data_IF_242939921731
#
_entry.id   IF_242939921731
#
_cell.length_a   1.000
_cell.length_b   1.000
_cell.length_c   1.000
_cell.angle_alpha   90.00
_cell.angle_beta   90.00
_cell.angle_gamma   90.00
#
_symmetry.space_group_name_H-M   'P 1'
#
loop_
_entity.id
_entity.type
_entity.pdbx_description
1 polymer ?
#
# COMPACT_ATOMS: atom_id res chain seq x y z
N UNK A 1 -7.12 -12.37 14.58
CA UNK A 1 -7.94 -12.52 13.32
C UNK A 1 -6.77 -13.02 12.03
N UNK A 2 -7.24 -13.30 11.50
CA UNK A 2 -6.29 -14.43 10.55
C UNK A 2 -6.33 -13.12 9.47
N UNK A 3 -5.25 -12.97 8.93
CA UNK A 3 -4.31 -11.87 7.59
C UNK A 3 -4.85 -12.57 6.30
N UNK A 4 -5.67 -12.08 5.68
CA UNK A 4 -6.18 -12.50 4.54
C UNK A 4 -5.32 -11.60 2.89
N UNK A 5 -4.36 -11.80 2.42
CA UNK A 5 -4.12 -11.05 1.28
C UNK A 5 -4.75 -11.75 -0.31
N UNK A 6 -5.52 -10.58 -0.58
CA UNK A 6 -6.06 -10.71 -1.77
C UNK A 6 -5.42 -10.36 -3.40
N UNK A 7 -4.77 -11.57 -4.40
CA UNK A 7 -4.01 -10.72 -4.97
C UNK A 7 -5.43 -11.12 -6.23
N UNK A 8 -5.91 -10.42 -7.44
CA UNK A 8 -6.38 -10.49 -8.34
C UNK A 8 -5.80 -10.33 -9.46
N UNK A 9 -6.19 -10.49 -10.72
CA UNK A 9 -5.99 -10.61 -12.13
C UNK A 9 -6.94 -9.19 -12.81
N UNK A 10 -7.99 -9.16 -12.54
CA UNK A 10 -9.33 -8.32 -12.65
C UNK A 10 -9.99 -8.20 -11.47
N UNK A 11 -11.00 -7.26 -11.68
CA UNK A 11 -12.06 -6.89 -11.22
C UNK A 11 -12.66 -7.98 -10.76
N UNK A 12 -13.56 -8.81 -11.25
CA UNK A 12 -13.84 -9.66 -11.22
C UNK A 12 -13.87 -10.58 -10.36
N UNK A 13 -12.38 -11.15 -10.29
CA UNK A 13 -11.85 -12.32 -9.23
C UNK A 13 -12.02 -11.40 -8.01
N UNK A 14 -11.58 -10.24 -8.38
CA UNK A 14 -11.20 -9.36 -6.73
C UNK A 14 -12.08 -9.51 -6.10
N UNK A 15 -13.66 -9.04 -7.11
CA UNK A 15 -15.10 -8.87 -5.81
C UNK A 15 -15.28 -10.24 -5.29
N UNK A 16 -14.84 -11.16 -6.35
CA UNK A 16 -15.32 -13.04 -5.98
C UNK A 16 -14.21 -13.52 -4.81
N UNK A 17 -13.47 -12.55 -4.74
CA UNK A 17 -12.35 -13.36 -3.69
C UNK A 17 -12.75 -12.15 -2.34
N UNK A 18 -12.74 -11.07 -2.64
CA UNK A 18 -13.30 -10.00 -1.50
C UNK A 18 -15.37 -10.94 -0.34
N UNK A 19 -15.96 -11.02 -1.56
CA UNK A 19 -17.00 -11.59 -0.61
C UNK A 19 -16.87 -13.23 0.10
N UNK A 20 -15.50 -13.93 -0.22
CA UNK A 20 -15.67 -14.68 0.45
C UNK A 20 -14.75 -14.52 1.78
N UNK A 21 -13.64 -13.90 1.71
CA UNK A 21 -12.80 -13.72 2.50
C UNK A 21 -13.60 -13.44 3.91
N UNK A 22 -13.22 -13.82 5.16
CA UNK A 22 -13.41 -13.73 6.35
C UNK A 22 -12.02 -13.48 7.08
N UNK A 23 -12.17 -12.16 8.01
CA UNK A 23 -10.86 -11.68 8.83
C UNK A 23 -10.13 -10.15 8.72
N UNK A 24 -8.71 -10.29 8.80
CA UNK A 24 -8.33 -8.85 8.14
C UNK A 24 -7.65 -8.99 7.09
N UNK A 25 -8.35 -8.25 5.85
CA UNK A 25 -7.83 -8.50 4.31
C UNK A 25 -7.17 -7.27 3.72
N UNK A 26 -6.10 -7.94 3.36
CA UNK A 26 -4.70 -6.86 3.07
C UNK A 26 -5.01 -6.94 1.17
N UNK A 27 -5.51 -6.43 -0.07
CA UNK A 27 -5.48 -6.01 -1.05
C UNK A 27 -4.23 -5.62 -1.74
N UNK A 28 -3.64 -6.13 -2.69
CA UNK A 28 -2.73 -5.88 -3.67
C UNK A 28 -3.29 -5.00 -5.07
N UNK A 29 -2.89 -4.14 -5.02
CA UNK A 29 -3.07 -3.26 -5.88
C UNK A 29 -2.36 -3.03 -7.35
N UNK A 30 -2.67 -3.52 -8.92
CA UNK A 30 -2.06 -3.24 -9.50
C UNK A 30 -2.16 -2.31 -10.38
N UNK A 31 -3.46 -1.50 -10.51
CA UNK A 31 -4.03 -0.11 -11.14
C UNK A 31 -5.25 0.44 -10.63
N UNK A 32 -5.09 1.62 -10.98
CA UNK A 32 -6.37 2.75 -10.48
C UNK A 32 -7.87 2.00 -10.23
N UNK A 33 -8.13 1.01 -11.30
CA UNK A 33 -9.30 0.59 -11.52
C UNK A 33 -9.42 -0.64 -10.21
N UNK A 34 -8.73 -1.02 -9.97
CA UNK A 34 -8.94 -2.18 -8.80
C UNK A 34 -9.11 -1.20 -7.28
N UNK A 35 -8.33 -0.46 -7.37
CA UNK A 35 -8.10 0.74 -5.81
C UNK A 35 -9.93 1.55 -5.77
N UNK A 36 -9.92 1.60 -7.19
CA UNK A 36 -11.24 2.40 -6.53
C UNK A 36 -12.62 1.53 -6.86
N UNK A 37 -12.52 -0.21 -7.38
CA UNK A 37 -13.29 -1.35 -7.08
C UNK A 37 -13.15 -1.51 -5.59
N UNK A 38 -12.23 -1.45 -4.74
CA UNK A 38 -12.02 -1.63 -3.21
C UNK A 38 -12.21 -0.81 -2.34
N UNK A 39 -11.86 0.37 -2.58
CA UNK A 39 -11.94 1.25 -1.81
C UNK A 39 -13.32 1.80 -1.13
N UNK A 40 -14.25 1.32 -1.41
CA UNK A 40 -15.93 1.22 -0.86
C UNK A 40 -15.97 0.52 -0.07
N UNK A 41 -15.38 -1.14 -0.44
CA UNK A 41 -15.88 -2.61 0.44
C UNK A 41 -15.09 -2.38 1.92
N UNK A 42 -16.10 -2.56 2.97
CA UNK A 42 -15.97 -2.51 4.11
C UNK A 42 -14.87 -3.74 4.63
N UNK A 43 -14.82 -4.30 4.15
CA UNK A 43 -14.09 -5.81 4.46
C UNK A 43 -12.31 -5.14 4.60
N UNK A 44 -11.96 -4.29 3.29
CA UNK A 44 -10.84 -4.00 3.34
C UNK A 44 -9.94 -3.45 4.56
N UNK A 45 -8.84 -3.79 5.02
CA UNK A 45 -8.14 -3.04 5.75
C UNK A 45 -6.70 -2.20 5.37
N UNK A 46 -6.20 -2.92 4.71
CA UNK A 46 -4.75 -2.44 4.12
C UNK A 46 -5.12 -2.41 2.55
N UNK A 47 -4.58 -1.62 1.87
CA UNK A 47 -3.94 -1.38 0.38
C UNK A 47 -2.01 -1.90 0.47
N UNK A 48 -2.37 -2.47 -0.55
CA UNK A 48 -0.66 -2.54 -1.14
C UNK A 48 -0.05 -2.23 -2.32
N UNK A 49 1.11 -2.22 -2.83
CA UNK A 49 1.79 -1.89 -3.99
C UNK A 49 0.58 -0.97 -4.74
N UNK A 50 0.14 0.39 -4.19
CA UNK A 50 -0.46 1.38 -5.01
C UNK A 50 0.58 1.86 -5.68
N UNK A 51 1.90 2.19 -5.35
CA UNK A 51 2.63 2.64 -6.06
C UNK A 51 3.82 1.51 -7.27
N UNK A 52 3.01 0.20 -7.32
CA UNK A 52 3.30 -0.63 -8.10
C UNK A 52 2.22 -0.50 -9.83
N UNK A 53 1.62 0.50 -9.86
CA UNK A 53 0.89 0.86 -10.78
C UNK A 53 1.55 0.68 -12.42
N UNK A 54 1.15 0.60 -13.02
CA UNK A 54 2.10 0.20 -14.43
C UNK A 54 2.28 1.69 -15.36
N UNK A 55 1.91 2.58 -14.33
CA UNK A 55 1.87 3.99 -15.00
C UNK A 55 3.19 4.73 -14.81
N UNK A 56 3.55 5.65 -16.13
CA UNK A 56 4.67 5.95 -15.85
C UNK A 56 4.44 7.44 -15.22
N UNK A 57 5.71 7.61 -14.63
CA UNK A 57 5.93 8.95 -13.86
C UNK A 57 5.51 10.35 -14.49
N UNK A 58 4.62 11.23 -13.72
CA UNK A 58 4.37 12.74 -14.56
C UNK A 58 6.04 13.13 -14.84
N UNK A 59 5.84 14.37 -15.92
CA UNK A 59 6.65 15.15 -16.05
C UNK A 59 7.30 15.88 -14.92
N UNK A 60 6.90 16.13 -13.66
CA UNK A 60 7.24 17.28 -12.56
C UNK A 60 7.25 16.28 -11.17
N UNK A 61 6.40 15.45 -11.39
CA UNK A 61 5.82 14.28 -10.49
C UNK A 61 5.90 12.97 -10.29
N UNK A 62 6.02 12.41 -9.43
CA UNK A 62 6.09 11.06 -9.23
C UNK A 62 4.58 10.30 -9.57
N UNK A 63 4.52 9.37 -9.88
CA UNK A 63 2.68 8.66 -10.28
C UNK A 63 2.58 7.84 -9.27
N UNK A 64 2.39 8.22 -7.62
CA UNK A 64 2.17 6.96 -6.60
C UNK A 64 1.65 6.17 -6.71
N UNK A 65 0.22 6.69 -7.47
CA UNK A 65 -0.99 6.03 -7.54
C UNK A 65 -1.91 6.48 -6.42
N UNK A 66 -1.87 7.32 -5.83
CA UNK A 66 -2.51 8.42 -4.57
C UNK A 66 -2.38 9.50 -4.95
N UNK A 67 -3.41 10.22 -5.08
CA UNK A 67 -4.10 11.36 -4.80
C UNK A 67 -4.88 11.92 -3.92
N UNK A 68 -5.24 13.06 -4.00
CA UNK A 68 -5.68 14.08 -2.79
C UNK A 68 -7.28 13.20 -2.11
N UNK A 69 -8.13 13.44 -3.62
CA UNK A 69 -9.02 12.23 -3.29
C UNK A 69 -9.59 11.33 -2.90
N UNK A 70 -8.67 10.50 -3.22
CA UNK A 70 -7.89 9.04 -3.22
C UNK A 70 -8.16 9.19 -1.67
N UNK A 71 -7.25 9.99 -1.08
CA UNK A 71 -6.82 9.67 0.53
C UNK A 71 -7.21 10.46 1.24
N UNK A 72 -8.64 11.11 1.12
CA UNK A 72 -9.45 11.60 1.97
C UNK A 72 -10.68 10.32 2.00
N UNK A 73 -10.88 9.60 0.86
CA UNK A 73 -11.91 8.33 0.76
C UNK A 73 -11.17 7.44 1.82
N UNK A 74 -10.08 6.68 1.61
CA UNK A 74 -9.01 6.21 2.66
C UNK A 74 -9.20 6.55 4.14
N UNK A 75 -9.34 7.59 4.68
CA UNK A 75 -9.49 7.83 5.40
C UNK A 75 -10.63 7.85 6.21
N UNK A 76 -11.95 8.17 5.46
CA UNK A 76 -13.33 8.47 5.82
C UNK A 76 -13.07 6.92 6.14
N UNK A 77 -12.84 6.02 5.17
CA UNK A 77 -13.24 4.53 5.05
C UNK A 77 -12.24 3.77 6.45
N UNK A 78 -11.19 4.12 6.85
CA UNK A 78 -10.59 3.61 7.73
C UNK A 78 -9.67 2.47 7.13
N UNK A 79 -8.95 2.85 5.90
CA UNK A 79 -8.27 1.72 5.21
C UNK A 79 -7.00 2.58 5.20
N UNK A 80 -5.98 1.65 5.75
CA UNK A 80 -4.14 1.90 5.71
C UNK A 80 -3.60 1.29 4.61
N UNK A 81 -2.73 2.70 4.51
CA UNK A 81 -2.03 2.73 3.18
C UNK A 81 -0.79 1.79 3.48
N UNK A 82 -0.73 -0.11 2.86
CA UNK A 82 1.09 -0.68 3.32
C UNK A 82 1.90 -0.23 2.40
N UNK A 83 3.20 -0.51 3.10
CA UNK A 83 4.03 0.06 2.55
C UNK A 83 4.97 -1.53 2.20
N UNK A 84 4.97 -2.64 1.21
CA UNK A 84 5.51 -3.89 1.22
C UNK A 84 7.13 -3.38 1.08
N UNK A 85 7.22 -3.71 2.05
CA UNK A 85 8.88 -4.46 2.18
C UNK A 85 9.87 -5.12 1.34
N UNK A 86 9.03 -6.58 1.08
CA UNK A 86 9.33 -7.38 0.19
C UNK A 86 9.38 -6.52 -1.84
N UNK A 87 8.26 -5.50 -1.99
CA UNK A 87 8.70 -5.51 -3.71
C UNK A 87 9.44 -4.35 -3.47
N UNK A 88 10.66 -3.79 -2.54
CA UNK A 88 11.62 -3.08 -2.35
C UNK A 88 12.94 -3.69 -2.39
N UNK A 89 12.85 -5.22 -1.42
CA UNK A 89 14.05 -6.03 -1.28
C UNK A 89 14.04 -6.79 -2.58
N UNK A 90 12.60 -7.38 -3.50
CA UNK A 90 13.44 -7.84 -4.49
C UNK A 90 13.52 -7.05 -5.77
N UNK A 91 13.40 -5.84 -6.06
CA UNK A 91 13.88 -4.74 -7.16
C UNK A 91 15.21 -4.32 -6.96
N UNK A 92 15.78 -4.00 -7.80
CA UNK A 92 17.40 -3.13 -7.73
C UNK A 92 17.56 -2.10 -8.78
N UNK A 93 18.08 -1.15 -8.36
CA UNK A 93 18.70 -0.32 -9.04
C UNK A 93 17.74 1.28 -9.55
N UNK A 94 17.43 1.42 -10.53
CA UNK A 94 16.23 2.32 -10.94
C UNK A 94 15.15 1.62 -10.49
N UNK A 95 14.48 0.60 -10.80
CA UNK A 95 13.33 -0.01 -10.67
C UNK A 95 13.29 0.30 -9.11
N UNK A 96 14.01 -0.16 -8.30
CA UNK A 96 14.04 0.33 -6.59
C UNK A 96 13.96 1.91 -6.37
N UNK A 97 14.70 2.56 -7.03
CA UNK A 97 14.76 4.07 -6.93
C UNK A 97 13.43 4.79 -7.28
N UNK A 98 12.57 3.71 -8.08
CA UNK A 98 11.47 4.79 -8.67
C UNK A 98 10.13 4.31 -7.33
N UNK A 99 10.65 3.42 -7.26
CA UNK A 99 9.66 2.83 -6.16
C UNK A 99 9.45 3.50 -4.87
N UNK A 100 10.77 3.57 -4.55
CA UNK A 100 11.69 4.14 -2.91
C UNK A 100 10.44 5.79 -3.03
N UNK A 101 10.88 6.11 -4.37
CA UNK A 101 10.30 7.86 -4.51
C UNK A 101 8.70 7.65 -4.64
N UNK A 102 8.31 6.49 -4.96
CA UNK A 102 6.52 6.82 -5.38
C UNK A 102 5.81 6.45 -3.78
N UNK A 103 6.76 5.81 -2.86
CA UNK A 103 6.35 5.48 -1.30
C UNK A 103 6.56 6.64 -0.95
N UNK A 104 7.46 7.84 -0.70
CA UNK A 104 7.62 8.72 -0.26
C UNK A 104 6.80 9.53 -0.47
N UNK A 105 6.34 9.88 -1.67
CA UNK A 105 5.16 10.64 -2.26
C UNK A 105 3.77 10.23 -1.67
N UNK A 106 3.61 8.55 -1.50
CA UNK A 106 2.85 8.55 -0.71
C UNK A 106 2.45 8.43 1.17
N UNK A 107 3.67 8.79 1.50
CA UNK A 107 3.66 8.33 3.00
C UNK A 107 3.39 10.14 3.17
N UNK A 108 4.27 11.07 2.33
CA UNK A 108 3.76 12.34 2.46
C UNK A 108 2.11 13.11 2.24
N UNK A 109 1.78 12.48 1.32
CA UNK A 109 -0.08 12.25 1.09
C UNK A 109 -0.48 11.68 2.05
N UNK A 110 -0.20 10.71 2.97
CA UNK A 110 -0.93 10.05 3.82
C UNK A 110 -0.92 10.63 4.43
N UNK A 111 0.23 11.28 5.24
CA UNK A 111 0.53 12.71 6.47
C UNK A 111 -0.33 13.54 6.21
N UNK A 112 -0.36 14.46 4.91
CA UNK A 112 -1.09 15.23 4.64
C UNK A 112 -2.49 15.33 5.62
N UNK A 113 -3.67 14.05 5.05
CA UNK A 113 -4.41 14.00 4.82
C UNK A 113 -5.38 12.87 6.10
N UNK A 114 -4.06 12.62 6.88
CA UNK A 114 -4.10 11.37 7.92
C UNK A 114 -4.58 10.14 7.84
N UNK A 115 -4.38 9.65 6.86
CA UNK A 115 -4.63 8.52 6.21
C UNK A 115 -3.68 7.55 7.15
N UNK A 116 -3.92 6.46 7.62
CA UNK A 116 -3.43 5.18 8.40
C UNK A 116 -2.25 4.58 7.26
N UNK A 117 -0.88 4.45 8.28
CA UNK A 117 0.70 3.87 7.08
C UNK A 117 0.50 2.31 7.44
N UNK A 118 1.02 1.48 7.29
CA UNK A 118 1.61 0.54 7.97
C UNK A 118 2.65 -0.15 7.02
N UNK A 119 3.79 -0.46 7.51
CA UNK A 119 4.57 -1.56 6.32
C UNK A 119 4.22 -2.97 6.98
N UNK A 120 4.27 -3.16 5.95
CA UNK A 120 3.37 -5.25 5.81
C UNK A 120 4.89 -5.74 5.00
N UNK A 121 5.44 -7.19 5.70
CA UNK A 121 6.22 -7.66 5.88
C UNK A 121 5.37 -9.25 5.55
N UNK A 122 6.09 -9.78 4.65
CA UNK A 122 5.93 -11.37 3.90
C UNK A 122 7.08 -12.17 4.37
N UNK A 123 8.09 -11.55 4.36
CA UNK A 123 9.47 -12.45 4.30
C UNK A 123 9.60 -12.71 5.83
N UNK A 124 9.45 -12.47 7.00
CA UNK A 124 9.70 -12.53 8.16
C UNK A 124 10.68 -12.29 8.57
N UNK A 125 10.77 -10.62 8.06
CA UNK A 125 12.36 -9.61 8.30
C UNK A 125 12.10 -9.70 9.70
N UNK A 126 13.38 -9.20 10.19
CA UNK A 126 13.38 -8.16 11.45
C UNK A 126 13.24 -6.97 11.68
N UNK A 127 12.78 -6.64 12.85
CA UNK A 127 11.60 -5.31 13.21
C UNK A 127 12.64 -3.99 13.04
N UNK A 128 14.14 -4.54 13.14
CA UNK A 128 15.00 -3.92 12.99
C UNK A 128 15.09 -3.26 11.76
N UNK A 129 15.17 -4.46 10.32
CA UNK A 129 14.89 -3.89 9.37
C UNK A 129 13.72 -3.04 8.38
N UNK A 130 13.01 -3.29 8.83
CA UNK A 130 10.92 -2.97 8.74
C UNK A 130 11.39 -1.68 9.10
N UNK A 131 12.00 -1.04 10.31
CA UNK A 131 12.20 0.28 11.13
C UNK A 131 12.95 0.90 10.29
N UNK A 132 13.94 0.48 9.80
CA UNK A 132 15.06 1.49 9.05
C UNK A 132 14.62 1.51 7.51
N UNK A 133 13.47 0.65 6.93
CA UNK A 133 13.05 0.91 5.51
C UNK A 133 11.45 2.24 5.81
N UNK A 134 11.21 2.04 7.04
CA UNK A 134 10.50 2.69 7.13
C UNK A 134 10.72 4.15 7.30
N UNK A 135 11.90 4.43 8.14
CA UNK A 135 12.81 5.71 8.08
C UNK A 135 13.44 6.10 6.76
N UNK A 136 13.72 4.85 5.80
CA UNK A 136 14.00 5.33 4.44
C UNK A 136 12.97 5.95 3.68
N UNK A 137 11.72 5.56 3.72
CA UNK A 137 10.59 6.23 3.17
C UNK A 137 10.03 7.51 4.05
N UNK A 138 10.39 8.29 4.64
CA UNK A 138 10.33 8.80 5.11
C UNK A 138 9.17 9.33 6.45
N UNK A 139 8.66 7.61 7.21
CA UNK A 139 8.10 7.48 8.37
C UNK A 139 8.72 7.81 9.61
N UNK A 140 8.13 8.66 9.98
CA UNK A 140 8.54 9.12 11.65
C UNK A 140 8.53 7.70 12.44
N UNK A 141 8.97 7.32 14.00
CA UNK A 141 8.41 6.55 14.75
C UNK A 141 7.15 6.79 15.16
N UNK A 142 6.79 6.21 15.35
CA UNK A 142 4.82 5.86 15.96
C UNK A 142 3.72 6.24 15.17
N UNK A 143 4.57 6.68 13.77
CA UNK A 143 3.69 7.05 12.48
C UNK A 143 2.72 5.97 11.58
N UNK A 144 3.55 4.30 11.74
CA UNK A 144 3.16 2.87 11.20
C UNK A 144 2.84 2.14 12.03
N UNK A 145 1.95 1.65 11.78
CA UNK A 145 1.67 -0.34 12.25
C UNK A 145 3.05 -0.83 11.47
N UNK A 146 3.36 -2.14 11.82
CA UNK A 146 4.43 -3.46 11.33
C UNK A 146 3.09 -4.21 11.36
N UNK A 147 2.71 -4.87 10.09
CA UNK A 147 2.36 -6.16 10.01
C UNK A 147 2.89 -7.45 9.48
N UNK A 148 2.89 -8.29 9.71
CA UNK A 148 3.73 -8.80 9.57
C UNK A 148 2.80 -10.59 8.88
N UNK A 149 2.90 -11.32 8.16
CA UNK A 149 1.82 -12.03 7.54
C UNK A 149 2.75 -13.32 7.24
#
# INVERSE_FOLDING_TARGET
>A
MEKILIKAENIKQLKSKLNKAQGFVIVDIHDEKMLRAVINDRKVKVLINTENSSHKDFMHARNSGLNQVLCKILKERNIAVGFCFDSVYTKDGMERAILLGRMMQNVTLCRKFNVKMAIVDFLGSKEKDLNSFGACIGLNTGEFEIIKC
#
